data_IF_927973075713
#
_entry.id   IF_927973075713
#
_cell.length_a   1.000
_cell.length_b   1.000
_cell.length_c   1.000
_cell.angle_alpha   90.00
_cell.angle_beta   90.00
_cell.angle_gamma   90.00
#
_symmetry.space_group_name_H-M   'P 1'
#
loop_
_entity.id
_entity.type
_entity.pdbx_description
1 polymer ?
#
# COMPACT_ATOMS: atom_id res chain seq x y z
N UNK A 1 -6.09 -5.29 -27.29
CA UNK A 1 -5.51 -5.61 -25.96
C UNK A 1 -4.66 -5.27 -25.05
N UNK A 2 -3.28 -4.88 -25.54
CA UNK A 2 -2.46 -4.81 -24.17
C UNK A 2 -2.72 -2.93 -23.88
N UNK A 3 -3.25 -2.28 -24.89
CA UNK A 3 -3.68 -0.65 -24.11
C UNK A 3 -5.17 -0.99 -23.10
N UNK A 4 -5.92 -1.70 -23.60
CA UNK A 4 -7.24 -1.92 -22.61
C UNK A 4 -6.96 -2.65 -21.29
N UNK A 5 -5.63 -3.74 -21.24
CA UNK A 5 -4.90 -3.72 -19.48
C UNK A 5 -3.90 -3.08 -19.14
N UNK A 6 -3.39 -2.12 -19.60
CA UNK A 6 -2.54 -1.48 -19.39
C UNK A 6 -3.62 -0.16 -18.28
N UNK A 7 -4.93 0.10 -19.47
CA UNK A 7 -5.68 1.07 -18.64
C UNK A 7 -6.24 0.61 -17.47
N UNK A 8 -6.85 -0.68 -17.70
CA UNK A 8 -7.49 -1.71 -16.36
C UNK A 8 -6.85 -1.33 -15.42
N UNK A 9 -5.16 -1.59 -15.87
CA UNK A 9 -4.51 -1.55 -14.74
C UNK A 9 -4.00 -0.33 -14.00
N UNK A 10 -3.98 0.69 -14.59
CA UNK A 10 -3.72 2.14 -14.12
C UNK A 10 -4.95 2.76 -13.70
N UNK A 11 -6.20 2.47 -13.70
CA UNK A 11 -7.57 2.57 -12.99
C UNK A 11 -7.19 1.75 -12.06
N UNK A 12 -7.39 0.66 -11.33
CA UNK A 12 -7.00 -0.14 -10.22
C UNK A 12 -5.40 0.50 -9.32
N UNK A 13 -4.68 0.75 -9.60
CA UNK A 13 -3.45 1.23 -9.14
C UNK A 13 -4.38 2.95 -8.55
N UNK A 14 -4.72 3.57 -9.36
CA UNK A 14 -5.41 4.97 -9.23
C UNK A 14 -6.49 4.48 -8.00
N UNK A 15 -7.17 3.79 -8.06
CA UNK A 15 -8.32 3.17 -6.83
C UNK A 15 -7.50 2.97 -5.39
N UNK A 16 -6.84 2.34 -5.39
CA UNK A 16 -6.00 1.17 -4.64
C UNK A 16 -5.14 2.67 -4.19
N UNK A 17 -4.54 3.59 -4.64
CA UNK A 17 -3.75 4.73 -3.76
C UNK A 17 -5.01 5.31 -3.06
N UNK A 18 -6.14 5.29 -3.60
CA UNK A 18 -7.20 6.20 -3.15
C UNK A 18 -7.71 5.56 -2.02
N UNK A 19 -7.49 4.52 -1.39
CA UNK A 19 -7.93 3.76 -0.73
C UNK A 19 -7.21 3.47 0.80
N UNK A 20 -5.85 3.34 -0.23
CA UNK A 20 -4.56 3.67 1.11
C UNK A 20 -4.80 5.35 1.73
N UNK A 21 -5.12 6.15 0.98
CA UNK A 21 -5.49 7.66 1.74
C UNK A 21 -6.55 7.47 2.74
N UNK A 22 -7.58 6.79 2.13
CA UNK A 22 -8.63 7.01 3.32
C UNK A 22 -8.54 6.24 4.02
N UNK A 23 -7.76 4.92 3.88
CA UNK A 23 -8.15 4.24 5.25
C UNK A 23 -6.48 4.51 6.29
N UNK A 24 -5.45 5.47 5.83
CA UNK A 24 -4.36 6.38 6.37
C UNK A 24 -5.39 6.84 7.76
N UNK A 25 -5.12 6.78 9.06
CA UNK A 25 -6.01 7.44 10.10
C UNK A 25 -5.97 8.95 10.17
N UNK A 26 -4.96 9.71 9.62
CA UNK A 26 -4.34 10.96 9.65
C UNK A 26 -4.00 11.11 8.15
N UNK A 27 -3.93 12.62 8.12
CA UNK A 27 -3.19 13.50 6.77
C UNK A 27 -2.36 13.01 6.51
N UNK A 28 -1.87 12.16 5.35
CA UNK A 28 -0.68 12.10 5.04
C UNK A 28 0.56 13.29 4.86
N UNK A 29 1.79 13.25 5.17
CA UNK A 29 2.59 13.80 4.58
C UNK A 29 2.94 13.89 3.01
N UNK A 30 3.98 14.72 2.85
CA UNK A 30 4.15 14.48 1.37
C UNK A 30 5.06 13.43 0.67
N UNK A 31 6.13 12.54 1.82
CA UNK A 31 6.53 11.73 1.71
C UNK A 31 6.16 9.83 2.13
N UNK A 32 4.76 10.29 2.57
CA UNK A 32 3.50 9.58 2.80
C UNK A 32 2.57 9.29 1.75
N UNK A 33 2.71 10.64 0.70
CA UNK A 33 2.08 10.48 -0.07
C UNK A 33 2.50 9.65 -1.64
N UNK A 34 4.16 10.29 -1.81
CA UNK A 34 4.46 9.55 -2.59
C UNK A 34 4.92 8.30 -2.13
N UNK A 35 4.93 7.49 -0.92
CA UNK A 35 4.75 5.83 -0.77
C UNK A 35 3.96 5.27 -1.43
N UNK A 36 2.54 6.31 -0.30
CA UNK A 36 1.22 5.49 -1.22
C UNK A 36 1.22 5.26 -2.77
N UNK A 37 1.52 5.93 -3.58
CA UNK A 37 1.91 6.40 -5.16
C UNK A 37 2.63 5.15 -5.12
N UNK A 38 3.52 4.90 -5.07
CA UNK A 38 4.94 3.77 -5.34
C UNK A 38 3.96 2.35 -5.01
N UNK A 39 3.65 2.55 -3.65
CA UNK A 39 3.24 0.98 -3.33
C UNK A 39 2.11 0.62 -3.52
N UNK A 40 1.34 1.58 -4.02
CA UNK A 40 -0.11 1.23 -5.17
C UNK A 40 0.48 0.18 -5.98
N UNK A 41 1.62 0.46 -6.90
CA UNK A 41 1.86 -0.17 -7.84
C UNK A 41 2.44 -1.36 -7.88
N UNK A 42 3.27 -1.18 -6.90
CA UNK A 42 3.93 -2.60 -6.32
C UNK A 42 3.07 -3.88 -5.79
N UNK A 43 1.77 -3.34 -5.47
CA UNK A 43 1.16 -4.16 -4.84
C UNK A 43 0.12 -5.00 -5.86
N UNK A 44 -0.14 -3.89 -7.11
CA UNK A 44 -0.68 -4.27 -8.23
C UNK A 44 0.48 -5.43 -8.98
N UNK A 45 1.36 -5.06 -9.64
CA UNK A 45 2.55 -5.61 -10.00
C UNK A 45 2.15 -7.58 -10.09
N UNK A 46 2.54 -7.92 -11.32
CA UNK A 46 2.19 -9.12 -11.80
C UNK A 46 3.65 -9.77 -11.71
N UNK A 47 4.64 -9.10 -11.87
CA UNK A 47 5.74 -10.14 -11.45
C UNK A 47 6.16 -10.03 -9.88
N UNK A 48 6.34 -11.81 -9.91
CA UNK A 48 6.29 -12.32 -8.55
C UNK A 48 8.01 -12.31 -8.01
N UNK A 49 8.79 -11.27 -8.56
CA UNK A 49 10.00 -11.39 -7.90
C UNK A 49 10.68 -9.86 -7.99
N UNK A 50 9.65 -8.99 -7.22
CA UNK A 50 10.11 -7.87 -6.45
C UNK A 50 9.80 -7.74 -4.95
N UNK A 51 11.03 -6.64 -4.80
CA UNK A 51 10.97 -6.51 -3.46
C UNK A 51 10.89 -4.95 -3.09
N UNK A 52 9.99 -4.64 -2.06
CA UNK A 52 9.62 -3.49 -1.71
C UNK A 52 10.56 -2.75 -0.03
N UNK A 53 11.29 -1.89 0.02
CA UNK A 53 12.08 -2.14 0.79
C UNK A 53 11.47 -0.47 1.49
N UNK A 54 10.89 -0.35 2.76
CA UNK A 54 10.37 0.71 3.17
C UNK A 54 11.07 1.31 4.52
N UNK A 55 12.13 2.38 4.46
CA UNK A 55 13.07 2.79 5.12
C UNK A 55 12.23 4.21 5.52
N UNK A 56 12.29 4.56 6.98
CA UNK A 56 12.05 5.57 7.60
C UNK A 56 12.33 5.41 9.31
N UNK A 57 12.57 6.72 10.00
CA UNK A 57 13.07 6.76 11.42
C UNK A 57 12.14 6.54 12.40
N UNK A 58 12.05 6.24 13.51
CA UNK A 58 11.46 6.49 14.71
C UNK A 58 10.34 7.48 14.79
N UNK A 59 9.31 6.76 14.73
CA UNK A 59 7.89 7.80 15.00
C UNK A 59 7.00 7.88 13.47
N UNK A 60 7.97 7.35 12.20
CA UNK A 60 7.28 8.60 10.81
C UNK A 60 6.05 7.32 10.34
N UNK A 61 5.19 6.69 11.07
CA UNK A 61 4.46 5.72 10.48
C UNK A 61 4.38 4.95 9.74
N UNK A 62 5.59 3.91 9.69
CA UNK A 62 5.67 2.80 9.22
C UNK A 62 4.77 1.61 9.37
N UNK A 63 4.68 1.60 10.64
CA UNK A 63 3.59 0.44 11.71
C UNK A 63 1.98 0.66 10.70
N UNK A 64 1.53 2.25 10.80
CA UNK A 64 0.46 2.74 10.67
C UNK A 64 0.00 2.84 8.86
N UNK A 65 1.36 2.76 7.99
CA UNK A 65 1.21 2.42 6.61
C UNK A 65 1.02 1.22 6.50
N UNK A 66 1.70 0.54 7.28
CA UNK A 66 1.56 -1.29 6.67
C UNK A 66 0.15 -1.66 7.46
N UNK A 67 -0.95 -1.30 8.22
CA UNK A 67 -1.84 -1.53 8.46
C UNK A 67 -2.95 -1.03 7.33
N UNK A 68 -2.35 0.50 6.67
CA UNK A 68 -3.41 0.61 5.77
C UNK A 68 -3.21 -0.01 4.93
N UNK A 69 -2.13 -0.43 4.34
CA UNK A 69 -2.08 -1.66 3.12
C UNK A 69 -2.61 -2.83 3.61
N UNK A 70 -2.48 -3.33 4.73
CA UNK A 70 -3.26 -4.52 5.05
C UNK A 70 -4.73 -4.50 5.08
N UNK A 71 -5.37 -3.30 5.75
CA UNK A 71 -6.76 -2.91 5.54
C UNK A 71 -7.48 -2.90 3.90
N UNK A 72 -6.50 -2.22 3.37
CA UNK A 72 -6.97 -1.71 1.65
C UNK A 72 -7.00 -3.12 0.33
N UNK A 73 -5.50 -3.49 0.75
CA UNK A 73 -5.42 -4.78 0.00
C UNK A 73 -6.31 -6.40 -0.58
N UNK A 74 -7.15 -6.20 0.76
CA UNK A 74 -8.25 -7.78 0.46
C UNK A 74 -9.37 -7.03 -0.23
N UNK A 75 -9.90 -5.82 -0.68
CA UNK A 75 -10.35 -5.54 -1.68
C UNK A 75 -9.93 -5.61 -3.19
N UNK A 76 -8.64 -5.87 -3.47
CA UNK A 76 -8.41 -6.28 -4.52
C UNK A 76 -7.35 -7.76 -4.54
N UNK A 77 -8.12 -8.33 -4.37
CA UNK A 77 -7.79 -9.86 -3.98
C UNK A 77 -6.57 -10.15 -3.93
N UNK A 78 -6.06 -9.64 -3.12
CA UNK A 78 -4.60 -9.35 -2.49
C UNK A 78 -4.62 -10.21 -1.11
N UNK A 79 -3.70 -11.59 -1.14
CA UNK A 79 -3.72 -12.22 0.49
C UNK A 79 -2.29 -11.39 0.46
N UNK A 80 -2.16 -11.74 2.00
CA UNK A 80 -0.89 -10.83 2.91
C UNK A 80 -0.54 -12.26 4.01
N UNK A 81 1.05 -12.38 4.23
CA UNK A 81 0.96 -12.50 5.41
C UNK A 81 1.45 -11.44 6.43
N UNK A 82 1.41 -10.78 7.59
CA UNK A 82 2.36 -10.41 8.18
C UNK A 82 3.17 -11.10 9.06
N UNK A 83 5.21 -10.96 8.97
CA UNK A 83 5.62 -12.30 9.15
C UNK A 83 6.14 -11.93 10.69
N UNK A 84 5.66 -10.41 11.31
CA UNK A 84 6.27 -9.83 12.05
C UNK A 84 5.12 -8.87 12.60
N UNK A 85 4.77 -9.49 14.06
CA UNK A 85 3.98 -8.40 15.19
C UNK A 85 4.57 -7.28 15.36
N UNK A 86 4.86 -6.21 14.95
CA UNK A 86 5.55 -5.07 15.46
C UNK A 86 4.78 -4.29 16.24
N UNK A 87 4.88 -4.53 17.71
CA UNK A 87 3.94 -4.20 18.36
C UNK A 87 3.68 -2.91 18.93
N UNK A 88 2.29 -2.34 18.92
CA UNK A 88 1.69 -1.19 19.65
C UNK A 88 0.33 -1.72 19.61
N UNK A 89 0.00 -1.20 20.64
CA UNK A 89 -1.28 -2.14 21.43
C UNK A 89 -2.36 -2.25 21.26
N UNK A 90 -2.91 -3.20 21.46
CA UNK A 90 -4.31 -3.13 21.70
C UNK A 90 -4.53 -1.98 22.51
N UNK A 91 -6.19 -1.31 22.39
CA UNK A 91 -6.85 -0.38 22.57
C UNK A 91 -8.19 -0.64 22.04
#
# INVERSE_FOLDING_TARGET
>A
MYIFEVLTSAIKIQELRGDLLRNFPHQATSDQIEFITEIASFLLDKDPHQLFILKGYAGTGKTTLIQSIIRSIVKYNRKSVLLAPTVERQK
#
